data_IF_033504924159
#
_entry.id   IF_033504924159
#
_cell.length_a   1.000
_cell.length_b   1.000
_cell.length_c   1.000
_cell.angle_alpha   90.00
_cell.angle_beta   90.00
_cell.angle_gamma   90.00
#
_symmetry.space_group_name_H-M   'P 1'
#
loop_
_entity.id
_entity.type
_entity.pdbx_description
1 polymer ?
#
# COMPACT_ATOMS: atom_id res chain seq x y z
N UNK A 1 59.87 -9.81 33.22
CA UNK A 1 59.16 -11.15 33.13
C UNK A 1 58.79 -11.97 34.00
N UNK A 2 57.28 -12.45 34.39
CA UNK A 2 56.29 -12.75 34.74
C UNK A 2 55.33 -14.07 34.29
N UNK A 3 55.98 -14.75 33.74
CA UNK A 3 54.76 -16.31 33.26
C UNK A 3 53.59 -16.35 32.74
N UNK A 4 53.37 -16.64 31.69
CA UNK A 4 53.11 -17.02 30.53
C UNK A 4 52.16 -18.35 31.20
N UNK A 5 51.63 -18.61 31.89
CA UNK A 5 51.18 -20.08 32.19
C UNK A 5 49.77 -19.93 33.30
N UNK A 6 48.83 -20.02 32.85
CA UNK A 6 47.39 -19.52 32.93
C UNK A 6 46.63 -20.59 31.70
N UNK A 7 46.45 -21.62 32.11
CA UNK A 7 45.53 -22.80 31.10
C UNK A 7 44.16 -21.97 30.74
N UNK A 8 44.12 -21.20 29.24
CA UNK A 8 43.24 -20.93 29.30
C UNK A 8 42.04 -21.77 29.28
N UNK A 9 41.15 -21.60 30.16
CA UNK A 9 40.33 -22.68 30.79
C UNK A 9 39.08 -22.39 29.93
N UNK A 10 38.61 -23.01 28.37
CA UNK A 10 37.46 -22.58 27.82
C UNK A 10 36.05 -22.98 28.39
N UNK A 11 35.85 -21.70 29.37
CA UNK A 11 34.56 -21.93 29.74
C UNK A 11 33.88 -21.34 28.42
N UNK A 12 33.49 -22.13 27.42
CA UNK A 12 32.53 -21.79 26.51
C UNK A 12 31.36 -22.40 26.33
N UNK A 13 31.19 -23.59 27.17
CA UNK A 13 30.34 -24.68 26.93
C UNK A 13 29.10 -24.54 26.92
N UNK A 14 28.54 -22.62 27.61
CA UNK A 14 27.14 -22.54 27.58
C UNK A 14 27.27 -21.69 25.74
N UNK A 15 26.22 -22.02 25.12
CA UNK A 15 26.08 -21.07 24.06
C UNK A 15 25.14 -19.36 23.97
N UNK A 16 24.98 -18.90 23.45
CA UNK A 16 24.08 -17.73 23.83
C UNK A 16 23.33 -17.61 24.26
N UNK A 17 23.41 -16.70 25.58
CA UNK A 17 22.00 -16.55 26.33
C UNK A 17 20.33 -16.86 25.68
N UNK A 18 19.93 -17.01 26.28
CA UNK A 18 18.45 -17.42 25.42
C UNK A 18 18.22 -16.18 24.62
N UNK A 19 18.07 -14.91 25.32
CA UNK A 19 17.72 -13.37 25.18
C UNK A 19 18.60 -13.41 23.73
N UNK A 20 19.65 -13.71 23.81
CA UNK A 20 20.79 -12.94 22.50
C UNK A 20 20.21 -14.24 21.47
N UNK A 21 20.34 -15.17 21.48
CA UNK A 21 19.55 -16.39 20.65
C UNK A 21 18.36 -15.51 20.17
N UNK A 22 17.24 -15.61 21.25
CA UNK A 22 16.05 -15.07 20.22
C UNK A 22 16.10 -13.58 19.44
N UNK A 23 17.15 -12.72 19.96
CA UNK A 23 17.28 -11.23 19.27
C UNK A 23 17.89 -11.69 17.75
N UNK A 24 18.76 -12.97 17.82
CA UNK A 24 19.49 -12.77 16.66
C UNK A 24 18.32 -14.03 15.46
N UNK A 25 17.70 -14.12 16.27
CA UNK A 25 16.68 -15.02 14.96
C UNK A 25 15.55 -14.09 14.57
N UNK A 26 15.30 -13.06 15.41
CA UNK A 26 14.02 -12.41 14.82
C UNK A 26 14.93 -11.25 14.11
N UNK A 27 16.57 -11.15 14.35
CA UNK A 27 16.85 -10.43 13.40
C UNK A 27 17.56 -10.48 12.26
N UNK A 28 17.68 -12.15 12.21
CA UNK A 28 17.72 -12.86 11.00
C UNK A 28 16.39 -12.96 9.67
N UNK A 29 15.47 -13.22 10.86
CA UNK A 29 13.91 -13.26 10.03
C UNK A 29 13.64 -11.77 9.55
N UNK A 30 13.89 -11.16 10.51
CA UNK A 30 13.53 -9.38 9.85
C UNK A 30 14.48 -8.75 8.55
N UNK A 31 15.84 -9.67 8.61
CA UNK A 31 16.47 -8.94 8.02
C UNK A 31 16.31 -9.40 6.27
N UNK A 32 15.96 -10.52 6.56
CA UNK A 32 15.36 -12.08 5.68
C UNK A 32 14.10 -11.29 5.09
N UNK A 33 12.84 -10.88 5.45
CA UNK A 33 11.76 -10.26 5.29
C UNK A 33 11.91 -9.12 4.43
N UNK A 34 12.72 -8.43 5.08
CA UNK A 34 13.06 -6.61 4.71
C UNK A 34 13.87 -6.52 3.63
N UNK A 35 14.34 -7.76 2.85
CA UNK A 35 15.58 -7.82 1.74
C UNK A 35 16.38 -7.00 2.27
N UNK A 36 17.03 -6.68 3.44
CA UNK A 36 18.23 -6.17 3.53
C UNK A 36 19.03 -7.01 3.45
N UNK A 37 19.19 -8.48 4.06
CA UNK A 37 20.41 -9.77 4.11
C UNK A 37 21.57 -8.90 4.71
N UNK A 38 21.94 -8.43 5.44
CA UNK A 38 22.99 -8.33 5.61
C UNK A 38 24.24 -9.02 6.08
N UNK A 39 23.98 -10.02 5.67
CA UNK A 39 24.99 -11.80 5.64
C UNK A 39 25.74 -12.32 6.94
N UNK A 40 24.96 -11.61 8.16
CA UNK A 40 26.23 -11.20 9.20
C UNK A 40 25.32 -12.57 10.27
N UNK A 41 24.33 -13.41 9.72
CA UNK A 41 23.68 -14.64 10.02
C UNK A 41 23.31 -15.51 9.02
N UNK A 42 24.21 -16.30 8.42
CA UNK A 42 24.15 -16.97 7.05
C UNK A 42 23.89 -18.58 6.84
N UNK A 43 23.08 -19.08 6.49
CA UNK A 43 22.48 -20.18 6.55
C UNK A 43 24.17 -21.31 5.66
N UNK A 44 24.71 -22.32 7.08
CA UNK A 44 26.26 -22.82 6.26
C UNK A 44 25.94 -24.00 5.93
N UNK A 45 24.86 -24.42 6.58
CA UNK A 45 24.55 -26.02 6.14
C UNK A 45 23.38 -26.29 4.74
N UNK A 46 22.97 -27.58 4.10
CA UNK A 46 22.44 -27.13 2.74
C UNK A 46 20.91 -27.33 3.55
N UNK A 47 20.32 -27.45 4.27
CA UNK A 47 19.17 -27.90 4.58
C UNK A 47 18.63 -26.20 5.58
N UNK A 48 20.00 -25.70 6.73
CA UNK A 48 19.58 -24.12 6.30
C UNK A 48 19.62 -23.15 5.47
N UNK A 49 20.27 -23.56 4.28
CA UNK A 49 20.06 -22.98 3.01
C UNK A 49 18.45 -23.17 2.36
N UNK A 50 18.30 -23.52 2.48
CA UNK A 50 16.58 -24.68 2.04
C UNK A 50 15.44 -24.08 2.78
N UNK A 51 15.72 -23.98 4.14
CA UNK A 51 15.00 -23.20 5.15
C UNK A 51 15.07 -21.15 4.93
N UNK A 52 16.17 -21.09 4.51
CA UNK A 52 16.32 -19.68 4.30
C UNK A 52 15.63 -18.96 2.88
N UNK A 53 15.65 -19.90 1.81
CA UNK A 53 15.06 -19.14 1.00
C UNK A 53 13.54 -20.08 1.14
N UNK A 54 12.96 -21.10 1.56
CA UNK A 54 11.34 -20.83 1.74
C UNK A 54 11.13 -19.31 2.58
N UNK A 55 11.64 -18.92 3.78
CA UNK A 55 11.46 -18.03 4.82
C UNK A 55 11.74 -16.61 3.51
N UNK A 56 12.26 -16.35 2.79
CA UNK A 56 12.26 -15.67 1.90
C UNK A 56 11.69 -15.33 0.78
N UNK A 57 11.38 -16.39 0.09
CA UNK A 57 10.04 -16.53 -0.60
C UNK A 57 8.61 -16.44 0.25
N UNK A 58 8.36 -16.58 1.29
CA UNK A 58 7.56 -16.28 2.14
C UNK A 58 7.21 -14.82 2.18
N UNK A 59 8.64 -14.12 2.49
CA UNK A 59 8.61 -12.92 2.54
C UNK A 59 8.68 -11.68 1.47
N UNK A 60 9.09 -12.68 0.62
CA UNK A 60 8.62 -11.66 -0.78
C UNK A 60 7.06 -11.57 -1.28
N UNK A 61 6.56 -12.92 -1.03
CA UNK A 61 4.66 -12.71 -0.63
C UNK A 61 4.01 -12.05 0.13
N UNK A 62 4.49 -12.07 0.82
CA UNK A 62 4.13 -11.05 2.26
C UNK A 62 4.03 -9.63 1.51
N UNK A 63 5.30 -9.17 1.31
CA UNK A 63 5.73 -7.72 0.87
C UNK A 63 5.05 -7.10 -0.43
N UNK A 64 4.40 -8.54 -1.48
CA UNK A 64 3.56 -7.84 -2.80
C UNK A 64 2.52 -7.76 -2.17
N UNK A 65 2.16 -8.85 -1.06
CA UNK A 65 0.39 -8.72 -0.77
C UNK A 65 0.14 -7.08 0.17
N UNK A 66 0.94 -6.99 0.96
CA UNK A 66 1.49 -5.27 1.52
C UNK A 66 1.17 -4.17 0.44
N UNK A 67 1.92 -4.21 -0.24
CA UNK A 67 2.21 -3.00 -1.17
C UNK A 67 1.07 -3.16 -2.16
N UNK A 68 0.62 -4.32 -2.58
CA UNK A 68 -0.59 -4.38 -3.33
C UNK A 68 -2.26 -4.02 -2.88
N UNK A 69 -2.09 -4.44 -1.23
CA UNK A 69 -3.13 -3.50 -0.69
C UNK A 69 -3.14 -1.98 -0.32
N UNK A 70 -1.84 -1.71 0.05
CA UNK A 70 -1.30 -0.15 0.06
C UNK A 70 -1.69 0.89 -1.25
N UNK A 71 -1.11 0.29 -2.56
CA UNK A 71 -1.67 0.80 -3.59
C UNK A 71 -2.90 0.75 -3.90
N UNK A 72 -3.67 -0.18 -3.39
CA UNK A 72 -5.44 -0.46 -3.75
C UNK A 72 -6.12 0.74 -3.17
N UNK A 73 -5.44 0.89 -1.93
CA UNK A 73 -6.14 1.97 -0.87
C UNK A 73 -5.92 3.16 -1.78
N UNK A 74 -4.41 3.97 -2.14
CA UNK A 74 -4.07 4.95 -2.54
C UNK A 74 -5.25 4.92 -3.81
N UNK A 75 -4.92 3.75 -4.71
CA UNK A 75 -5.95 4.25 -6.16
C UNK A 75 -7.29 4.21 -5.83
N UNK A 76 -7.77 4.24 -4.39
CA UNK A 76 -9.42 3.89 -3.76
C UNK A 76 -9.77 5.23 -3.69
N UNK A 77 -8.41 6.24 -2.78
CA UNK A 77 -8.39 7.08 -2.64
C UNK A 77 -8.33 8.58 -3.62
N UNK A 78 -7.43 8.22 -4.34
CA UNK A 78 -7.45 8.80 -5.93
C UNK A 78 -8.52 8.33 -7.07
N UNK A 79 -9.36 7.56 -6.56
CA UNK A 79 -10.04 6.95 -7.85
C UNK A 79 -11.22 8.53 -8.20
N UNK A 80 -11.81 8.82 -6.62
CA UNK A 80 -12.76 9.93 -6.63
C UNK A 80 -12.47 11.16 -6.94
N UNK A 81 -10.77 11.55 -7.22
CA UNK A 81 -10.43 12.66 -6.97
C UNK A 81 -9.88 12.63 -8.91
N UNK A 82 -9.34 11.48 -9.48
CA UNK A 82 -9.13 10.99 -10.72
C UNK A 82 -10.30 11.06 -11.41
N UNK A 83 -11.30 10.71 -11.33
CA UNK A 83 -12.59 10.71 -12.07
C UNK A 83 -13.01 12.01 -11.91
N UNK A 84 -13.15 13.24 -11.12
CA UNK A 84 -13.25 14.95 -11.36
C UNK A 84 -12.55 15.01 -12.37
N UNK A 85 -11.49 14.78 -12.03
CA UNK A 85 -10.29 15.55 -13.13
C UNK A 85 -10.37 14.87 -14.75
N UNK A 86 -10.88 13.74 -14.72
CA UNK A 86 -11.19 13.22 -15.82
C UNK A 86 -12.06 13.28 -16.62
N UNK A 87 -13.44 13.55 -15.60
CA UNK A 87 -14.51 14.31 -16.10
C UNK A 87 -14.88 16.13 -16.25
N UNK A 88 -13.76 16.79 -15.70
CA UNK A 88 -13.69 18.12 -15.72
C UNK A 88 -12.77 18.12 -17.60
N UNK A 89 -11.83 16.96 -17.38
CA UNK A 89 -10.87 17.16 -19.10
C UNK A 89 -11.87 17.15 -20.09
N UNK A 90 -12.98 16.11 -20.03
CA UNK A 90 -13.51 16.10 -21.07
C UNK A 90 -14.48 17.07 -21.11
N UNK A 91 -15.47 17.41 -20.10
CA UNK A 91 -15.74 18.61 -20.53
C UNK A 91 -15.30 19.88 -20.89
N UNK A 92 -13.85 20.45 -20.55
CA UNK A 92 -13.07 21.26 -21.34
C UNK A 92 -12.49 21.28 -22.62
N UNK A 93 -12.63 19.59 -22.94
CA UNK A 93 -12.40 19.78 -24.17
C UNK A 93 -13.70 19.18 -24.89
N UNK A 94 -15.21 19.23 -24.74
CA UNK A 94 -16.59 19.57 -25.23
C UNK A 94 -16.44 21.27 -25.62
N UNK A 95 -15.92 21.81 -24.66
CA UNK A 95 -16.18 23.01 -24.77
C UNK A 95 -15.25 23.70 -25.92
N UNK A 96 -14.04 22.80 -25.98
CA UNK A 96 -13.16 23.40 -27.05
C UNK A 96 -13.73 23.22 -28.15
N UNK A 97 -14.29 21.97 -28.62
CA UNK A 97 -14.51 21.59 -29.76
C UNK A 97 -15.88 22.37 -30.21
N UNK A 98 -16.76 22.57 -29.84
CA UNK A 98 -17.67 23.45 -29.89
C UNK A 98 -17.83 25.25 -29.89
N UNK A 99 -16.74 25.57 -29.40
CA UNK A 99 -16.27 26.87 -29.36
C UNK A 99 -17.18 27.85 -28.83
N UNK A 100 -17.53 27.26 -27.53
CA UNK A 100 -18.89 27.38 -26.53
C UNK A 100 -18.22 29.02 -26.26
N UNK A 101 -19.05 29.90 -25.87
CA UNK A 101 -18.35 31.31 -25.13
C UNK A 101 -18.19 31.16 -24.02
N UNK A 102 -17.32 32.56 -23.81
CA UNK A 102 -16.57 32.32 -22.85
C UNK A 102 -17.72 32.76 -20.98
N UNK A 103 -18.37 33.18 -21.17
CA UNK A 103 -19.96 33.32 -20.27
C UNK A 103 -20.18 32.34 -20.37
N UNK A 104 -21.03 31.28 -21.10
CA UNK A 104 -21.28 29.90 -21.26
C UNK A 104 -20.30 28.62 -20.61
N UNK A 105 -18.92 29.01 -20.89
CA UNK A 105 -17.89 28.13 -19.75
C UNK A 105 -17.81 28.07 -18.92
N UNK A 106 -18.08 29.41 -18.19
CA UNK A 106 -17.55 29.77 -16.86
C UNK A 106 -18.67 29.42 -16.28
N UNK A 107 -20.11 29.36 -16.21
CA UNK A 107 -21.12 29.26 -16.24
C UNK A 107 -21.40 27.41 -15.69
N UNK A 108 -21.10 26.73 -16.79
CA UNK A 108 -20.93 25.52 -16.80
C UNK A 108 -19.84 25.12 -15.50
N UNK A 109 -18.60 25.75 -15.88
CA UNK A 109 -17.79 25.03 -14.65
C UNK A 109 -17.64 25.18 -13.20
N UNK A 110 -18.54 26.12 -13.06
CA UNK A 110 -18.94 26.74 -11.91
C UNK A 110 -20.48 25.91 -11.46
N UNK A 111 -21.22 25.45 -12.22
CA UNK A 111 -22.31 24.41 -11.98
C UNK A 111 -21.68 23.58 -11.22
N UNK A 112 -20.61 22.75 -12.41
CA UNK A 112 -20.10 21.45 -12.29
C UNK A 112 -19.31 21.46 -11.12
N UNK A 113 -18.71 22.27 -10.31
CA UNK A 113 -17.85 22.31 -9.18
C UNK A 113 -18.58 22.36 -8.50
N UNK A 114 -20.25 23.17 -8.50
CA UNK A 114 -20.99 23.17 -7.17
C UNK A 114 -21.74 21.36 -7.09
N UNK A 115 -22.15 21.25 -8.17
CA UNK A 115 -22.66 19.76 -8.44
C UNK A 115 -21.63 18.83 -7.95
N UNK A 116 -20.28 18.99 -7.82
CA UNK A 116 -19.49 18.10 -7.67
C UNK A 116 -18.79 17.87 -6.11
N UNK A 117 -18.91 19.23 -5.47
CA UNK A 117 -18.92 19.55 -3.89
C UNK A 117 -19.95 18.93 -3.20
N UNK A 118 -20.95 19.16 -3.72
CA UNK A 118 -21.88 18.86 -2.96
C UNK A 118 -22.21 17.08 -3.14
N UNK A 119 -22.27 16.31 -4.30
CA UNK A 119 -22.35 15.25 -4.23
C UNK A 119 -20.81 14.22 -4.09
N UNK A 120 -19.85 14.99 -4.34
CA UNK A 120 -18.53 14.08 -3.51
C UNK A 120 -18.01 12.53 -5.23
N UNK A 121 -18.83 13.41 -6.17
CA UNK A 121 -18.95 12.31 -7.21
C UNK A 121 -19.52 11.07 -7.36
N UNK A 122 -20.52 11.22 -6.42
CA UNK A 122 -21.81 10.57 -6.45
C UNK A 122 -23.11 11.21 -7.48
N UNK A 123 -23.35 10.54 -8.47
CA UNK A 123 -24.14 10.73 -9.33
C UNK A 123 -25.70 10.10 -8.76
N UNK A 124 -26.50 10.97 -8.34
CA UNK A 124 -27.65 10.87 -7.91
C UNK A 124 -28.94 10.32 -8.25
N UNK A 125 -28.46 10.77 -9.83
CA UNK A 125 -29.44 10.46 -10.81
C UNK A 125 -29.73 8.61 -11.11
N UNK A 126 -27.98 8.48 -11.02
CA UNK A 126 -27.45 7.20 -11.22
C UNK A 126 -28.41 5.84 -10.61
N UNK A 127 -27.87 6.58 -9.23
CA UNK A 127 -28.06 6.10 -8.18
C UNK A 127 -29.78 6.17 -8.14
N UNK A 128 -30.46 6.78 -8.35
CA UNK A 128 -32.46 6.95 -8.35
C UNK A 128 -32.42 5.99 -9.29
N UNK A 129 -32.05 5.74 -10.34
CA UNK A 129 -32.42 4.89 -11.62
C UNK A 129 -32.13 3.55 -11.43
N UNK A 130 -31.41 3.01 -10.19
CA UNK A 130 -30.91 1.86 -9.85
C UNK A 130 -32.15 1.57 -8.95
N UNK A 131 -33.08 2.25 -8.22
CA UNK A 131 -34.17 2.06 -7.29
C UNK A 131 -35.41 2.20 -8.44
N UNK A 132 -36.85 0.77 -7.73
CA UNK A 132 -37.70 1.21 -8.41
C UNK A 132 -38.97 2.01 -8.18
N UNK A 133 -39.25 2.86 -8.89
CA UNK A 133 -40.03 4.10 -8.99
C UNK A 133 -40.84 4.37 -7.95
N UNK A 134 -41.16 3.48 -7.50
CA UNK A 134 -41.88 3.96 -6.00
C UNK A 134 -40.55 4.55 -4.84
N UNK A 135 -39.88 4.00 -5.07
CA UNK A 135 -38.80 4.48 -3.91
C UNK A 135 -38.25 6.16 -4.05
N UNK A 136 -38.04 5.56 -5.83
CA UNK A 136 -37.59 7.42 -6.43
C UNK A 136 -38.76 8.62 -5.88
N UNK A 137 -39.94 8.24 -5.91
CA UNK A 137 -41.09 9.10 -5.85
C UNK A 137 -40.98 9.59 -4.41
N UNK A 138 -40.86 8.44 -3.30
CA UNK A 138 -41.00 9.09 -1.65
C UNK A 138 -39.70 9.53 -1.45
N UNK A 139 -38.29 9.31 -1.89
CA UNK A 139 -37.01 10.08 -2.18
C UNK A 139 -37.06 11.57 -2.11
N UNK A 140 -37.71 12.16 -3.45
CA UNK A 140 -38.31 13.17 -3.85
C UNK A 140 -39.00 14.08 -2.81
N UNK A 141 -40.05 13.38 -2.24
CA UNK A 141 -40.49 14.39 -1.39
C UNK A 141 -40.26 14.93 -0.96
#
# INVERSE_FOLDING_TARGET
GKRIEAPYVNISVGGPSIRSAYIASLYFTLSSLTSVGFGNVCANTDAEKIFSICTMLIGALMHAVVFGNVTAIIQRMYSRRSLYHTRMKDLKDFIRVHRLPQQLKQRMLEYFQTTWSVNNGIDANELLHDFPDELQADIAM
#
